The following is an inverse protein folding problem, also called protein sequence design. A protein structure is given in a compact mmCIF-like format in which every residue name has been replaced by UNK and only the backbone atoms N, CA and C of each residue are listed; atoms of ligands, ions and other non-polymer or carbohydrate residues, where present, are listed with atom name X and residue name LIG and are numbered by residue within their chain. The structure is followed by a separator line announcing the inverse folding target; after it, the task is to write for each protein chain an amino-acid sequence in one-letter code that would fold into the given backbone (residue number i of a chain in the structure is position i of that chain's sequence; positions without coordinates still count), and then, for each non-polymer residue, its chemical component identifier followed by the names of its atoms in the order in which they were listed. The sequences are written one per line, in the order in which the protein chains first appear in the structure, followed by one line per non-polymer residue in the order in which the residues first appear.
data_IF_226739166794
#
_entry.id   IF_226739166794
#
_cell.length_a   1.000
_cell.length_b   1.000
_cell.length_c   1.000
_cell.angle_alpha   90.00
_cell.angle_beta   90.00
_cell.angle_gamma   90.00
#
_symmetry.space_group_name_H-M   'P 1'
#
loop_
_entity.id
_entity.type
_entity.pdbx_description
1 polymer ?
#
# COMPACT_ATOMS: atom_id res chain seq x y z
N UNK A 1 -13.29 -20.12 -0.57
CA UNK A 1 -12.56 -19.60 0.24
C UNK A 1 -11.46 -19.12 -0.51
N UNK A 2 -11.30 -19.30 -2.07
CA UNK A 2 -10.11 -19.23 -2.38
C UNK A 2 -10.66 -17.75 -3.48
N UNK A 3 -12.31 -17.88 -3.89
CA UNK A 3 -12.70 -16.83 -4.50
C UNK A 3 -13.09 -15.79 -4.18
N UNK A 4 -12.71 -15.75 -2.72
CA UNK A 4 -12.44 -14.30 -1.77
C UNK A 4 -11.48 -13.58 -1.48
N UNK A 5 -10.27 -14.12 -1.85
CA UNK A 5 -8.73 -13.33 -2.19
C UNK A 5 -8.90 -13.28 -3.50
N UNK A 6 -8.99 -13.54 -4.30
CA UNK A 6 -8.63 -13.39 -6.20
C UNK A 6 -10.34 -12.32 -6.28
N UNK A 7 -11.55 -12.40 -5.80
CA UNK A 7 -12.23 -11.35 -5.81
C UNK A 7 -12.17 -10.03 -5.55
N UNK A 8 -11.21 -9.66 -4.42
CA UNK A 8 -10.63 -8.31 -3.78
C UNK A 8 -9.30 -7.96 -4.76
N UNK A 9 -8.64 -8.69 -5.49
CA UNK A 9 -7.67 -8.18 -6.23
C UNK A 9 -8.34 -8.15 -7.51
N UNK A 10 -9.55 -8.42 -8.18
CA UNK A 10 -10.48 -7.96 -9.41
C UNK A 10 -11.85 -7.29 -9.19
N UNK A 11 -11.70 -6.78 -7.75
CA UNK A 11 -13.67 -5.77 -7.75
C UNK A 11 -12.85 -4.53 -8.03
N UNK A 12 -11.71 -3.71 -8.73
CA UNK A 12 -11.60 -2.47 -9.38
C UNK A 12 -12.43 -2.67 -11.19
N UNK A 13 -13.10 -3.45 -11.33
CA UNK A 13 -13.73 -2.95 -12.87
C UNK A 13 -14.88 -2.60 -12.88
N UNK A 14 -14.86 -1.55 -13.95
CA UNK A 14 -16.64 -1.51 -14.74
C UNK A 14 -17.75 -0.85 -13.88
N UNK A 15 -17.59 0.00 -13.41
CA UNK A 15 -18.72 0.78 -14.21
C UNK A 15 -18.98 1.88 -14.64
N UNK A 16 -19.12 2.07 -16.37
CA UNK A 16 -19.12 3.19 -17.22
C UNK A 16 -20.61 2.96 -16.99
N UNK A 17 -20.83 4.38 -16.88
CA UNK A 17 -22.37 5.11 -17.14
C UNK A 17 -21.73 5.96 -18.65
N UNK A 18 -22.22 5.48 -19.50
CA UNK A 18 -22.81 6.53 -20.80
C UNK A 18 -23.81 7.39 -20.06
N UNK A 19 -24.30 8.89 -20.28
CA UNK A 19 -25.08 9.14 -21.36
C UNK A 19 -25.17 10.49 -21.21
N UNK A 20 -24.85 11.06 -22.30
CA UNK A 20 -25.31 12.41 -23.22
C UNK A 20 -26.27 13.62 -22.55
N UNK A 21 -25.64 14.54 -23.16
CA UNK A 21 -26.00 15.65 -24.10
C UNK A 21 -25.47 16.77 -23.84
N UNK A 22 -25.14 17.20 -25.53
CA UNK A 22 -25.81 18.37 -26.36
C UNK A 22 -25.91 19.45 -25.49
N UNK A 23 -25.89 20.50 -26.21
CA UNK A 23 -26.19 21.66 -27.18
C UNK A 23 -26.11 22.88 -26.33
N UNK A 24 -25.71 23.67 -27.52
CA UNK A 24 -26.25 24.99 -27.57
C UNK A 24 -24.99 26.06 -26.90
N UNK A 25 -23.80 26.59 -27.46
CA UNK A 25 -24.53 27.16 -29.00
C UNK A 25 -23.97 28.84 -28.56
N UNK A 26 -23.57 29.29 -29.23
CA UNK A 26 -23.03 31.09 -30.17
C UNK A 26 -22.08 31.45 -29.60
N UNK A 27 -21.02 31.82 -30.65
CA UNK A 27 -20.68 32.85 -31.03
C UNK A 27 -20.58 33.84 -30.74
N UNK A 28 -19.56 35.03 -30.48
CA UNK A 28 -19.07 36.26 -31.03
C UNK A 28 -17.60 36.32 -31.63
N UNK A 29 -18.05 36.97 -32.73
CA UNK A 29 -16.65 37.30 -33.19
C UNK A 29 -16.34 38.77 -33.01
N UNK A 30 -14.33 38.91 -33.25
CA UNK A 30 -13.88 40.08 -34.10
C UNK A 30 -12.94 40.78 -32.62
N UNK A 31 -12.21 41.67 -33.01
CA UNK A 31 -11.71 41.99 -33.75
C UNK A 31 -9.69 42.58 -33.13
N UNK A 32 -8.71 42.48 -33.59
CA UNK A 32 -7.97 42.96 -34.71
C UNK A 32 -7.26 44.17 -33.84
N UNK A 33 -5.95 44.08 -34.16
CA UNK A 33 -4.81 44.86 -34.71
C UNK A 33 -3.72 45.46 -33.38
N UNK A 34 -2.57 44.41 -33.95
CA UNK A 34 -1.03 46.04 -33.66
C UNK A 34 -0.37 45.25 -33.01
N UNK A 35 0.78 45.30 -33.45
CA UNK A 35 2.20 45.46 -32.96
C UNK A 35 3.33 44.92 -32.32
N UNK A 36 4.79 44.67 -33.20
CA UNK A 36 5.88 44.59 -32.86
C UNK A 36 6.33 43.43 -32.32
N UNK A 37 7.24 42.70 -32.98
CA UNK A 37 8.56 42.42 -32.75
C UNK A 37 8.83 42.41 -31.52
N UNK A 38 9.66 42.02 -30.69
CA UNK A 38 10.68 41.00 -30.14
C UNK A 38 11.15 39.97 -29.45
N UNK A 39 12.13 39.37 -30.63
CA UNK A 39 11.83 37.92 -29.96
C UNK A 39 13.30 38.33 -28.87
N UNK A 40 12.92 37.41 -27.55
CA UNK A 40 13.84 37.12 -25.85
C UNK A 40 13.73 35.17 -26.20
N UNK A 41 14.95 34.97 -26.92
CA UNK A 41 15.16 33.47 -26.36
C UNK A 41 15.11 33.54 -24.92
N UNK A 42 14.36 32.20 -24.47
CA UNK A 42 14.33 32.06 -23.11
C UNK A 42 14.06 30.59 -23.40
N UNK A 43 15.29 30.12 -22.71
CA UNK A 43 15.12 28.63 -22.62
C UNK A 43 14.48 27.84 -21.64
N UNK A 44 13.39 27.18 -22.44
CA UNK A 44 12.30 26.26 -21.22
C UNK A 44 13.31 25.30 -20.81
N UNK A 45 14.05 25.22 -19.89
CA UNK A 45 14.27 24.16 -19.13
C UNK A 45 13.32 23.19 -18.56
N UNK A 46 12.70 22.27 -19.36
CA UNK A 46 11.55 21.43 -19.21
C UNK A 46 12.37 20.37 -17.72
N UNK A 47 12.29 20.78 -16.72
CA UNK A 47 12.90 19.79 -15.94
C UNK A 47 11.62 18.53 -15.77
N UNK A 48 11.97 17.36 -16.34
CA UNK A 48 11.06 16.21 -16.38
C UNK A 48 11.11 16.43 -14.44
N UNK A 49 10.27 16.52 -13.99
CA UNK A 49 10.24 16.17 -12.23
C UNK A 49 8.64 14.90 -12.90
N UNK A 50 9.74 13.98 -12.59
CA UNK A 50 9.10 12.33 -12.78
C UNK A 50 8.40 12.16 -11.74
N UNK A 51 7.11 12.33 -11.76
CA UNK A 51 5.94 12.40 -10.87
C UNK A 51 5.58 11.25 -10.40
N UNK A 52 6.19 10.44 -9.40
CA UNK A 52 6.19 9.57 -8.66
C UNK A 52 4.36 9.24 -8.56
N UNK A 53 3.82 8.48 -9.49
CA UNK A 53 2.37 8.28 -9.12
C UNK A 53 2.09 7.88 -7.69
N UNK A 54 1.11 9.25 -6.68
CA UNK A 54 0.71 8.49 -5.55
C UNK A 54 -0.42 7.35 -5.88
N UNK A 55 -0.05 6.33 -5.09
CA UNK A 55 -1.70 5.64 -5.17
C UNK A 55 -2.83 5.90 -5.35
N UNK A 56 -3.75 5.59 -6.01
CA UNK A 56 -5.06 5.90 -6.25
C UNK A 56 -5.62 5.38 -4.74
N UNK A 57 -6.72 6.22 -4.73
CA UNK A 57 -7.81 5.77 -3.15
C UNK A 57 -8.17 4.29 -3.74
N UNK A 58 -8.52 4.19 -4.60
CA UNK A 58 -8.90 2.66 -4.89
C UNK A 58 -8.04 1.44 -4.35
N UNK A 59 -7.05 1.72 -4.54
CA UNK A 59 -6.14 1.22 -4.81
C UNK A 59 -5.35 0.97 -3.15
N UNK A 60 -5.31 2.13 -2.59
CA UNK A 60 -5.39 1.88 -0.97
C UNK A 60 -6.78 0.91 0.10
N UNK A 61 -7.49 0.96 -0.81
CA UNK A 61 -8.81 0.54 0.23
C UNK A 61 -7.88 -0.75 -0.29
N UNK A 62 -8.08 -1.51 -1.49
CA UNK A 62 -7.45 -2.65 -1.58
C UNK A 62 -6.36 -2.87 -0.92
N UNK A 63 -5.35 -2.79 -0.38
CA UNK A 63 -4.42 -2.83 0.31
C UNK A 63 -4.82 -2.80 1.61
N UNK A 64 -5.67 -2.09 2.42
CA UNK A 64 -6.25 -1.50 3.48
C UNK A 64 -6.84 -3.09 3.73
N UNK A 65 -7.84 -3.65 2.79
CA UNK A 65 -8.81 -4.96 2.84
C UNK A 65 -7.84 -6.07 3.30
N UNK A 66 -6.85 -6.07 2.27
CA UNK A 66 -5.63 -7.53 2.22
C UNK A 66 -5.00 -7.24 3.77
N UNK A 67 -4.45 -6.32 4.40
CA UNK A 67 -3.74 -6.31 5.36
C UNK A 67 -4.54 -6.59 6.45
N UNK A 68 -5.77 -6.44 6.39
CA UNK A 68 -7.17 -6.95 7.53
C UNK A 68 -7.02 -8.22 7.48
N UNK A 69 -7.28 -8.73 6.27
CA UNK A 69 -6.94 -10.30 6.15
C UNK A 69 -5.88 -11.21 5.97
N UNK A 70 -4.31 -10.34 5.78
CA UNK A 70 -3.49 -10.96 6.31
C UNK A 70 -3.08 -11.63 7.65
N UNK A 71 -3.44 -10.86 8.43
CA UNK A 71 -3.40 -11.07 9.56
C UNK A 71 -3.97 -12.55 10.22
N UNK A 72 -4.59 -13.17 9.32
CA UNK A 72 -5.45 -14.41 9.35
C UNK A 72 -4.57 -15.85 9.10
N UNK A 73 -3.53 -15.12 7.92
CA UNK A 73 -2.65 -15.81 7.37
C UNK A 73 -1.13 -15.82 8.10
N UNK A 74 -0.91 -15.68 9.08
CA UNK A 74 0.24 -15.54 9.81
C UNK A 74 0.24 -15.89 11.51
N UNK A 75 1.36 -16.18 12.03
CA UNK A 75 1.34 -16.92 13.22
C UNK A 75 2.94 -15.93 13.44
N UNK A 76 2.55 -15.47 14.44
CA UNK A 76 3.41 -14.81 15.69
C UNK A 76 4.01 -15.99 16.65
N UNK A 77 5.58 -15.70 16.77
CA UNK A 77 6.05 -16.47 18.39
C UNK A 77 4.93 -16.18 19.48
N UNK A 78 4.76 -17.10 20.15
CA UNK A 78 3.71 -16.67 21.79
C UNK A 78 4.21 -15.80 21.92
N UNK A 79 5.42 -15.70 22.50
CA UNK A 79 6.20 -14.20 23.36
C UNK A 79 6.02 -13.03 22.94
N UNK A 80 5.30 -12.73 21.66
CA UNK A 80 4.80 -11.67 21.18
C UNK A 80 3.16 -10.92 21.70
N UNK A 81 3.12 -11.84 22.23
CA UNK A 81 1.89 -10.95 23.05
C UNK A 81 1.88 -11.48 24.96
N UNK A 82 1.23 -10.42 25.48
CA UNK A 82 1.42 -10.60 26.68
C UNK A 82 0.50 -10.99 27.58
N UNK A 83 -0.78 -11.24 26.88
CA UNK A 83 -2.22 -11.68 27.39
C UNK A 83 -2.96 -12.39 25.94
N UNK A 84 -3.81 -13.22 26.29
CA UNK A 84 -4.70 -13.81 25.47
C UNK A 84 -5.77 -12.83 24.75
N UNK A 85 -5.87 -11.62 25.48
CA UNK A 85 -7.08 -10.51 25.22
C UNK A 85 -6.06 -9.65 24.27
N UNK A 86 -4.70 -9.57 24.47
CA UNK A 86 -3.82 -8.49 23.78
C UNK A 86 -4.36 -8.51 21.88
N UNK A 87 -5.05 -7.20 21.88
CA UNK A 87 -5.08 -7.11 20.31
C UNK A 87 -3.60 -7.62 19.30
N UNK A 88 -4.06 -7.37 18.01
CA UNK A 88 -2.97 -7.70 17.15
C UNK A 88 -2.78 -6.05 16.78
N UNK A 89 -1.86 -5.34 16.64
CA UNK A 89 -1.56 -4.02 16.12
C UNK A 89 -0.88 -4.07 14.68
N UNK A 90 -1.73 -3.55 13.68
CA UNK A 90 -1.27 -2.97 12.50
C UNK A 90 -0.59 -1.39 12.59
N UNK A 91 0.26 -1.31 12.84
CA UNK A 91 1.44 0.00 12.67
C UNK A 91 1.14 0.33 11.39
N UNK A 92 0.98 1.94 11.03
CA UNK A 92 1.55 2.56 9.99
C UNK A 92 2.61 3.62 10.37
N UNK A 93 3.96 3.42 9.81
CA UNK A 93 4.48 4.47 10.05
C UNK A 93 4.66 5.55 8.59
N UNK A 94 4.89 6.62 9.06
CA UNK A 94 4.75 7.79 8.53
C UNK A 94 3.92 8.22 7.96
N UNK A 95 3.07 8.85 6.60
CA UNK A 95 2.02 9.20 6.40
C UNK A 95 0.80 8.40 6.06
N UNK A 96 -0.30 8.28 6.99
CA UNK A 96 -1.38 7.10 6.70
C UNK A 96 -2.30 7.54 5.41
N UNK A 97 -1.80 6.13 4.33
CA UNK A 97 -2.86 6.19 3.15
C UNK A 97 -4.17 5.61 3.23
N UNK A 98 -4.69 5.01 4.32
CA UNK A 98 -5.89 4.55 4.22
C UNK A 98 -6.57 5.28 5.12
N UNK A 99 -6.33 6.02 5.90
CA UNK A 99 -7.50 6.99 6.91
C UNK A 99 -8.21 6.12 8.06
N UNK A 100 -9.28 6.55 8.17
CA UNK A 100 -10.04 6.99 9.76
C UNK A 100 -10.83 5.67 9.40
N UNK A 101 -11.42 5.32 7.81
CA UNK A 101 -12.28 4.20 7.44
C UNK A 101 -11.62 2.78 7.64
N UNK A 102 -10.18 3.06 7.55
CA UNK A 102 -9.20 1.34 8.22
C UNK A 102 -9.72 1.07 9.46
N UNK A 103 -9.66 1.70 10.61
CA UNK A 103 -10.33 1.50 11.90
C UNK A 103 -11.49 0.70 11.51
N UNK A 104 -12.44 1.39 11.07
CA UNK A 104 -13.94 1.14 11.52
C UNK A 104 -13.99 -0.48 10.81
N UNK A 105 -13.17 -0.22 9.64
CA UNK A 105 -13.63 -1.88 8.90
C UNK A 105 -12.31 -3.17 9.71
N UNK A 106 -11.23 -2.58 10.44
CA UNK A 106 -10.89 -3.77 11.24
C UNK A 106 -11.64 -4.17 13.00
N UNK A 107 -12.72 -3.44 12.93
CA UNK A 107 -13.69 -3.79 14.37
C UNK A 107 -14.36 -5.16 13.94
N UNK A 108 -14.84 -5.48 13.16
CA UNK A 108 -15.16 -6.52 12.52
C UNK A 108 -14.47 -8.13 12.44
N UNK A 109 -13.58 -7.42 12.03
CA UNK A 109 -12.12 -8.64 12.37
C UNK A 109 -11.49 -9.09 13.40
N UNK A 110 -11.52 -10.59 13.74
CA UNK A 110 -10.85 -11.12 15.29
C UNK A 110 -9.87 -12.40 14.46
N UNK A 111 -8.97 -12.63 15.08
CA UNK A 111 -7.82 -13.33 14.61
C UNK A 111 -7.35 -14.20 15.44
N UNK A 112 -7.66 -15.63 15.73
CA UNK A 112 -7.46 -16.45 17.46
C UNK A 112 -7.81 -15.46 17.74
N UNK A 113 -9.17 -15.11 18.41
CA UNK A 113 -10.25 -14.41 19.16
C UNK A 113 -9.11 -13.14 19.55
N UNK A 114 -8.18 -12.55 18.84
CA UNK A 114 -7.90 -10.85 19.39
C UNK A 114 -8.63 -10.36 18.50
N UNK A 115 -8.80 -8.96 18.52
CA UNK A 115 -9.20 -8.15 17.92
C UNK A 115 -7.81 -7.22 17.12
N UNK A 116 -8.24 -6.53 16.00
CA UNK A 116 -7.12 -5.74 15.44
C UNK A 116 -7.24 -4.66 15.66
N UNK A 117 -6.26 -3.74 15.62
CA UNK A 117 -5.58 -1.96 16.03
C UNK A 117 -4.89 -1.89 15.17
N UNK A 118 -5.32 -0.06 14.92
CA UNK A 118 -4.45 0.76 14.15
C UNK A 118 -3.44 1.72 14.97
N UNK A 119 -1.92 1.68 14.54
CA UNK A 119 -1.53 2.35 15.40
C UNK A 119 -0.57 3.00 14.61
N UNK A 120 -0.81 4.68 14.14
CA UNK A 120 0.22 5.63 13.25
C UNK A 120 0.81 6.14 14.05
N UNK A 121 2.31 5.82 13.02
CA UNK A 121 3.73 5.84 14.19
C UNK A 121 4.24 7.01 13.19
N UNK A 122 5.16 7.98 13.90
CA UNK A 122 6.00 9.23 13.05
C UNK A 122 7.67 8.85 12.87
N UNK A 123 8.18 7.52 14.19
CA UNK A 123 9.20 6.67 13.94
C UNK A 123 8.76 5.27 14.43
N UNK A 124 10.52 4.93 13.67
CA UNK A 124 10.32 3.26 13.89
C UNK A 124 10.73 2.62 15.33
N UNK A 125 11.22 3.37 16.41
CA UNK A 125 11.43 3.29 17.39
C UNK A 125 9.99 2.72 18.08
N UNK A 126 9.17 3.44 17.86
CA UNK A 126 7.92 3.30 18.45
C UNK A 126 7.21 2.06 17.65
N UNK A 127 7.59 1.16 17.00
CA UNK A 127 7.51 0.17 16.38
C UNK A 127 7.29 -1.02 17.81
N UNK A 128 7.66 -0.90 18.54
CA UNK A 128 7.41 -1.65 19.29
C UNK A 128 6.04 -2.12 19.67
N UNK A 129 5.92 -3.71 19.92
CA UNK A 129 4.64 -4.26 20.10
C UNK A 129 3.58 -4.13 19.03
N UNK A 130 3.71 -3.89 17.94
CA UNK A 130 3.39 -3.92 16.59
C UNK A 130 3.80 -5.51 15.99
N UNK A 131 2.59 -6.01 15.49
CA UNK A 131 2.76 -7.35 14.76
C UNK A 131 2.35 -7.10 13.59
N UNK A 132 2.20 -6.27 12.91
CA UNK A 132 1.82 -5.93 11.32
C UNK A 132 2.41 -4.34 11.64
N UNK A 133 3.25 -4.52 10.61
CA UNK A 133 3.91 -2.53 10.12
C UNK A 133 3.53 -2.12 8.95
N UNK A 134 2.87 -1.44 7.80
CA UNK A 134 3.18 -0.82 6.79
C UNK A 134 3.69 0.27 7.02
N UNK A 135 4.72 0.51 5.97
CA UNK A 135 5.74 1.25 5.64
C UNK A 135 5.34 2.13 4.27
N UNK A 136 4.92 3.23 5.11
CA UNK A 136 4.20 4.21 3.92
C UNK A 136 5.59 5.15 3.11
N UNK A 137 4.80 5.50 2.02
CA UNK A 137 6.13 5.92 0.69
C UNK A 137 6.70 7.40 1.00
N UNK A 138 6.22 8.15 2.14
CA UNK A 138 6.60 9.10 2.91
C UNK A 138 7.53 8.83 3.60
N UNK A 139 7.94 7.27 3.68
CA UNK A 139 9.44 7.07 4.25
C UNK A 139 10.34 6.62 3.32
N UNK A 140 10.50 6.65 2.07
CA UNK A 140 10.97 5.52 1.13
C UNK A 140 12.95 6.08 1.31
N UNK A 141 12.92 7.15 1.32
CA UNK A 141 14.29 8.15 1.80
C UNK A 141 15.05 7.50 3.11
N UNK A 142 14.01 6.85 3.63
CA UNK A 142 14.65 6.47 5.04
C UNK A 142 14.25 4.88 5.30
N UNK A 143 13.92 4.69 4.32
CA UNK A 143 13.46 2.86 3.90
C UNK A 143 14.41 2.08 4.61
N UNK A 144 15.65 2.17 4.10
CA UNK A 144 17.03 1.02 4.54
C UNK A 144 17.21 1.45 5.72
N UNK A 145 17.43 2.80 6.79
CA UNK A 145 18.00 2.26 8.09
C UNK A 145 16.73 1.91 8.81
N UNK A 146 15.06 2.33 8.39
CA UNK A 146 13.87 1.40 9.10
C UNK A 146 13.98 0.14 9.46
N UNK A 147 14.02 -0.48 7.85
CA UNK A 147 14.17 -1.72 7.78
C UNK A 147 15.45 -2.29 8.71
N UNK A 148 16.22 -1.88 8.76
CA UNK A 148 17.45 -2.29 9.99
C UNK A 148 17.50 -2.40 11.08
N UNK A 149 16.69 -1.52 11.23
CA UNK A 149 16.03 -1.30 12.79
C UNK A 149 15.25 -2.48 13.32
N UNK A 150 14.48 -2.90 12.06
CA UNK A 150 13.21 -3.74 12.53
C UNK A 150 13.87 -5.67 12.04
N UNK A 151 15.09 -5.77 12.00
CA UNK A 151 15.32 -6.66 11.53
C UNK A 151 15.41 -7.25 12.57
N UNK A 152 15.20 -9.11 12.09
CA UNK A 152 15.24 -9.89 13.51
C UNK A 152 14.16 -9.96 14.70
N UNK A 153 13.00 -8.42 14.46
CA UNK A 153 12.02 -8.16 15.45
C UNK A 153 10.86 -8.97 14.19
N UNK A 154 9.85 -9.52 15.89
CA UNK A 154 9.02 -10.63 15.14
C UNK A 154 7.64 -9.97 14.54
N UNK A 155 7.89 -8.52 13.40
CA UNK A 155 7.09 -7.77 13.02
C UNK A 155 7.13 -7.83 11.16
N UNK A 156 5.95 -8.19 11.11
CA UNK A 156 5.83 -8.73 9.64
C UNK A 156 5.38 -7.27 8.89
N UNK A 157 6.63 -7.00 7.90
CA UNK A 157 6.60 -5.50 7.45
C UNK A 157 6.30 -5.81 5.85
N UNK A 158 5.57 -4.29 5.50
CA UNK A 158 5.19 -4.05 4.06
C UNK A 158 4.78 -3.12 3.51
N UNK A 159 5.41 -2.84 2.38
CA UNK A 159 5.17 -1.61 1.37
C UNK A 159 5.61 -2.00 0.34
N UNK A 160 5.78 -0.33 -0.25
CA UNK A 160 5.20 -0.55 -2.09
C UNK A 160 6.49 -0.29 -2.45
N UNK A 161 7.76 0.34 -2.00
CA UNK A 161 8.38 0.28 -2.52
C UNK A 161 9.60 -0.56 -2.97
N UNK A 162 10.58 -0.02 -4.99
CA UNK A 162 10.79 -1.29 -5.32
C UNK A 162 12.04 -2.08 -4.89
N UNK A 163 12.90 -1.66 -4.15
CA UNK A 163 13.43 -2.80 -3.53
C UNK A 163 13.67 -3.21 -1.91
N UNK A 164 12.23 -3.03 -2.08
CA UNK A 164 11.63 -3.33 -0.54
C UNK A 164 11.67 -4.71 0.34
N UNK A 165 11.82 -5.67 -0.45
CA UNK A 165 12.54 -6.84 -0.37
C UNK A 165 13.73 -6.93 -0.46
N UNK A 166 14.46 -6.37 -1.27
CA UNK A 166 16.24 -6.45 -1.10
C UNK A 166 16.79 -5.58 0.05
N UNK A 167 16.00 -4.85 0.61
CA UNK A 167 15.82 -3.95 1.58
C UNK A 167 16.29 -4.71 3.10
N UNK A 168 15.03 -5.84 2.78
CA UNK A 168 14.82 -6.75 4.20
C UNK A 168 13.30 -6.88 4.66
N UNK A 169 12.87 -6.23 3.77
CA UNK A 169 10.90 -6.32 4.11
C UNK A 169 10.57 -7.22 3.84
N UNK A 170 9.17 -7.83 4.35
CA UNK A 170 8.60 -9.18 3.84
C UNK A 170 7.85 -8.91 3.17
N UNK A 171 6.78 -8.17 2.95
CA UNK A 171 6.19 -8.41 1.85
C UNK A 171 5.80 -6.69 1.02
N UNK A 172 6.15 -7.19 -0.59
CA UNK A 172 6.06 -5.40 -1.13
C UNK A 172 4.56 -5.70 -2.16
N UNK A 173 4.00 -5.09 -1.92
CA UNK A 173 2.69 -4.30 -2.84
C UNK A 173 3.46 -4.25 -4.12
N UNK A 174 2.36 -4.10 -5.49
CA UNK A 174 3.15 -3.09 -6.37
C UNK A 174 1.68 -3.44 -7.44
N UNK A 175 1.40 -2.61 -8.15
CA UNK A 175 0.22 -2.61 -9.25
C UNK A 175 0.32 -3.58 -10.47
N UNK A 176 -0.40 -3.75 -10.69
CA UNK A 176 -0.68 -5.04 -11.87
C UNK A 176 -2.00 -4.69 -12.97
N UNK A 177 -1.30 -3.90 -13.24
CA UNK A 177 -3.19 -3.27 -14.34
C UNK A 177 -3.84 -2.44 -13.30
N UNK A 178 -4.94 -2.50 -12.99
CA UNK A 178 -5.99 -2.26 -11.70
C UNK A 178 -6.08 -2.83 -10.55
N UNK A 179 -5.20 -4.03 -10.33
CA UNK A 179 -5.07 -5.00 -9.66
C UNK A 179 -4.04 -4.68 -8.56
N UNK A 180 -4.05 -4.94 -7.47
CA UNK A 180 -3.02 -5.01 -6.40
C UNK A 180 -2.52 -6.44 -6.52
N UNK A 181 -1.42 -6.68 -6.28
CA UNK A 181 -0.53 -7.96 -6.18
C UNK A 181 0.72 -7.31 -5.11
N UNK A 182 1.65 -8.93 -4.72
CA UNK A 182 2.56 -8.87 -3.92
C UNK A 182 3.13 -10.06 -3.77
N UNK A 183 4.49 -9.99 -3.71
CA UNK A 183 5.62 -10.78 -3.09
C UNK A 183 5.99 -10.91 -1.93
N UNK A 184 6.25 -11.85 -0.98
CA UNK A 184 7.02 -12.03 0.34
C UNK A 184 8.29 -12.69 0.25
N UNK A 185 9.10 -12.33 1.05
CA UNK A 185 10.47 -12.49 0.92
C UNK A 185 10.50 -13.95 2.04
N UNK A 186 10.64 -14.79 1.73
CA UNK A 186 11.07 -16.36 2.80
C UNK A 186 12.09 -16.04 3.65
N UNK A 187 12.98 -15.16 3.15
CA UNK A 187 14.38 -14.72 4.26
C UNK A 187 14.16 -14.03 5.56
N UNK A 188 13.15 -12.57 4.95
CA UNK A 188 12.47 -12.09 6.18
C UNK A 188 11.66 -12.38 7.06
N UNK A 189 11.00 -13.19 6.45
CA UNK A 189 10.12 -14.36 7.43
C UNK A 189 10.73 -15.30 8.70
N UNK A 190 11.74 -16.13 7.99
CA UNK A 190 12.08 -16.90 9.30
C UNK A 190 13.24 -15.79 9.69
N UNK A 191 13.54 -14.94 9.41
CA UNK A 191 14.44 -14.15 10.21
C UNK A 191 13.18 -13.29 11.50
N UNK A 192 12.41 -13.28 10.74
CA UNK A 192 11.41 -12.10 11.89
C UNK A 192 10.55 -13.34 13.03
N UNK A 193 10.74 -14.72 12.38
CA UNK A 193 10.72 -15.87 13.13
C UNK A 193 8.48 -15.77 12.83
N UNK A 194 8.42 -15.49 11.94
CA UNK A 194 7.00 -15.55 11.94
C UNK A 194 6.48 -16.43 10.47
N UNK A 195 5.73 -17.09 10.84
CA UNK A 195 4.75 -18.23 9.65
C UNK A 195 3.95 -18.07 9.10
N UNK A 196 4.05 -18.05 7.70
CA UNK A 196 2.76 -18.00 6.66
C UNK A 196 2.19 -19.03 6.74
N UNK A 197 0.72 -18.85 6.05
CA UNK A 197 0.05 -19.61 5.70
C UNK A 197 0.76 -20.53 4.44
N UNK A 198 0.97 -21.94 4.26
CA UNK A 198 0.78 -21.85 2.79
C UNK A 198 0.06 -21.93 1.58
N UNK A 199 -0.97 -21.02 1.60
CA UNK A 199 -1.63 -20.73 1.00
C UNK A 199 -1.25 -19.00 0.63
N UNK A 200 -1.07 -18.16 2.09
CA UNK A 200 -0.60 -16.97 1.32
C UNK A 200 0.58 -16.51 0.60
N UNK A 201 1.62 -17.86 0.68
CA UNK A 201 3.06 -17.94 -0.05
C UNK A 201 2.59 -18.55 -1.69
N UNK A 202 1.75 -19.29 -1.78
CA UNK A 202 1.04 -20.35 -3.01
C UNK A 202 0.63 -18.52 -3.77
N UNK A 203 0.20 -17.67 -3.28
CA UNK A 203 -0.84 -16.81 -3.78
C UNK A 203 1.18 -15.43 -3.99
N UNK A 204 1.69 -15.38 -3.57
CA UNK A 204 3.07 -14.66 -3.64
C UNK A 204 3.94 -15.59 -4.93
N UNK A 205 3.91 -16.50 -4.97
CA UNK A 205 4.45 -17.32 -5.47
C UNK A 205 3.76 -17.21 -7.14
N UNK A 206 2.80 -16.69 -7.40
CA UNK A 206 2.15 -17.02 -8.41
C UNK A 206 1.71 -15.52 -8.77
N UNK A 207 2.67 -14.16 -9.18
CA UNK A 207 2.82 -13.64 -10.39
C UNK A 207 2.05 -13.96 -11.59
N UNK A 208 0.62 -13.75 -11.92
CA UNK A 208 0.52 -14.45 -13.27
C UNK A 208 1.39 -13.58 -14.30
N UNK A 209 2.16 -14.05 -15.22
CA UNK A 209 3.68 -14.31 -15.97
C UNK A 209 3.21 -12.61 -16.04
N UNK A 210 3.95 -11.44 -16.41
CA UNK A 210 3.91 -10.47 -17.41
C UNK A 210 4.09 -10.83 -18.87
N UNK A 211 3.22 -10.85 -19.53
CA UNK A 211 3.41 -10.80 -21.12
C UNK A 211 4.17 -9.89 -21.54
#
# INVERSE_FOLDING_TARGET
MEDHLQSLARAGGSQSLSDTSETTGRRLQAAIIGGTRRALLGGLLRACASAVAQPSAPENNIKAAFLAKLSQYLEWPAAVFTSPEQPIIIGILGDDPFGPEFDASLRAFKVAGRSLMVRRLRRVEDAGGCQLLHISRSEDMRLKPILATLQGKPIFTTGDHDDFLKLGGTLRFWRKGESVAFHISHDALRESRITAHPRLLQLSNNPAKPQ
#
